data_IF_020043252452
#
_entry.id   IF_020043252452
#
_cell.length_a   1.000
_cell.length_b   1.000
_cell.length_c   1.000
_cell.angle_alpha   90.00
_cell.angle_beta   90.00
_cell.angle_gamma   90.00
#
_symmetry.space_group_name_H-M   'P 1'
#
loop_
_entity.id
_entity.type
_entity.pdbx_description
1 polymer ?
#
# COMPACT_ATOMS: atom_id res chain seq x y z
N UNK A 1 28.42 -4.51 28.90
CA UNK A 1 27.57 -5.39 28.37
C UNK A 1 25.95 -5.18 28.78
N UNK A 2 24.89 -5.80 27.69
CA UNK A 2 23.88 -5.43 28.15
C UNK A 2 23.40 -6.32 29.25
N UNK A 3 24.23 -7.43 29.98
CA UNK A 3 24.20 -8.47 30.94
C UNK A 3 24.71 -7.00 32.28
N UNK A 4 25.30 -5.95 32.21
CA UNK A 4 25.66 -4.97 33.31
C UNK A 4 24.91 -3.56 33.14
N UNK A 5 23.86 -3.87 32.60
CA UNK A 5 22.98 -2.52 32.29
C UNK A 5 22.25 -3.01 32.98
N UNK A 6 21.93 -1.64 34.45
CA UNK A 6 20.62 -1.76 35.45
C UNK A 6 19.05 -1.97 34.15
N UNK A 7 18.16 -2.35 34.88
CA UNK A 7 16.55 -2.24 34.67
C UNK A 7 16.21 -0.56 34.24
N UNK A 8 17.00 0.41 35.25
CA UNK A 8 16.46 2.06 34.89
C UNK A 8 17.16 2.33 33.45
N UNK A 9 18.31 2.03 33.72
CA UNK A 9 19.42 2.10 32.08
C UNK A 9 18.07 1.66 31.11
N UNK A 10 17.70 0.58 31.21
CA UNK A 10 16.78 -0.16 30.04
C UNK A 10 15.51 0.08 29.76
N UNK A 11 15.17 0.96 30.79
CA UNK A 11 14.61 2.11 30.26
C UNK A 11 14.06 2.69 30.15
N UNK A 12 15.38 3.57 30.32
CA UNK A 12 15.95 4.91 29.93
C UNK A 12 16.08 4.69 28.16
N UNK A 13 16.56 3.70 27.82
CA UNK A 13 16.41 4.03 26.04
C UNK A 13 15.29 3.31 25.98
N UNK A 14 14.15 2.56 26.19
CA UNK A 14 13.09 2.22 26.03
C UNK A 14 12.25 3.78 25.67
N UNK A 15 12.55 5.02 26.62
CA UNK A 15 11.63 5.92 26.61
C UNK A 15 12.33 6.82 25.57
N UNK A 16 13.18 6.68 25.56
CA UNK A 16 14.08 7.34 24.37
C UNK A 16 13.75 7.26 22.87
N UNK A 17 13.25 5.96 22.62
CA UNK A 17 13.05 5.36 21.57
C UNK A 17 11.55 5.80 21.39
N UNK A 18 10.82 5.27 22.58
CA UNK A 18 9.25 6.25 22.71
C UNK A 18 8.80 7.67 22.37
N UNK A 19 10.18 8.26 22.57
CA UNK A 19 10.42 9.52 22.27
C UNK A 19 10.40 10.14 20.75
N UNK A 20 11.15 9.13 20.29
CA UNK A 20 12.02 9.47 19.23
C UNK A 20 10.34 9.09 18.18
N UNK A 21 9.79 8.04 18.85
CA UNK A 21 8.78 7.75 17.79
C UNK A 21 7.41 8.37 17.99
N UNK A 22 7.38 8.83 19.03
CA UNK A 22 6.00 10.37 19.68
C UNK A 22 6.76 11.53 18.61
N UNK A 23 7.77 12.01 18.66
CA UNK A 23 8.30 13.10 17.83
C UNK A 23 7.67 12.87 15.95
N UNK A 24 7.88 11.59 15.34
CA UNK A 24 7.68 10.95 14.22
C UNK A 24 6.42 10.88 14.15
N UNK A 25 5.91 10.33 15.20
CA UNK A 25 4.01 10.27 15.16
C UNK A 25 3.44 11.76 14.83
N UNK A 26 3.73 12.79 15.05
CA UNK A 26 3.07 13.83 14.67
C UNK A 26 2.85 14.10 13.67
N UNK A 27 1.71 14.32 13.57
CA UNK A 27 0.28 14.43 12.36
C UNK A 27 1.35 16.06 11.81
N UNK A 28 1.51 15.93 10.23
CA UNK A 28 1.92 17.56 9.44
C UNK A 28 0.60 18.08 9.44
N UNK A 29 0.83 19.36 9.75
CA UNK A 29 -0.54 20.25 9.44
C UNK A 29 -0.93 20.72 8.33
N UNK A 30 -2.26 20.40 8.39
CA UNK A 30 -3.01 19.98 6.47
C UNK A 30 -2.81 21.13 6.03
N UNK A 31 -2.98 22.44 6.70
CA UNK A 31 -2.57 23.71 5.56
C UNK A 31 -0.51 24.08 4.79
N UNK A 32 -0.10 23.19 5.27
CA UNK A 32 1.57 22.60 5.06
C UNK A 32 1.24 21.85 3.46
N UNK A 33 0.29 22.28 2.52
CA UNK A 33 0.58 21.95 1.35
C UNK A 33 1.96 22.19 0.15
N UNK A 34 2.84 22.16 0.85
CA UNK A 34 4.19 22.31 0.51
C UNK A 34 4.28 21.30 -0.98
N UNK A 35 4.83 22.05 -2.35
CA UNK A 35 4.86 21.12 -3.56
C UNK A 35 5.83 20.14 -2.92
N UNK A 36 5.80 19.17 -4.16
CA UNK A 36 6.89 18.11 -3.77
C UNK A 36 8.26 18.38 -4.61
N UNK A 37 9.20 17.55 -3.31
CA UNK A 37 10.56 18.01 -3.53
C UNK A 37 11.13 18.91 -2.75
N UNK A 38 10.26 19.89 -1.92
CA UNK A 38 10.45 20.64 -0.59
C UNK A 38 10.51 19.97 0.42
N UNK A 39 11.40 20.67 1.30
CA UNK A 39 11.82 20.32 2.65
C UNK A 39 10.21 20.25 3.71
N UNK A 40 9.86 19.31 4.05
CA UNK A 40 8.44 19.70 5.33
C UNK A 40 9.33 19.54 6.53
N UNK A 41 8.64 19.77 7.56
CA UNK A 41 8.27 19.19 8.76
C UNK A 41 9.04 18.09 9.72
N UNK A 42 8.81 16.88 8.48
CA UNK A 42 8.79 16.06 8.53
C UNK A 42 10.73 15.71 8.12
N UNK A 43 10.52 16.10 7.40
CA UNK A 43 11.66 15.97 6.70
C UNK A 43 13.08 16.80 7.45
N UNK A 44 12.69 17.78 8.00
CA UNK A 44 13.54 18.81 8.70
C UNK A 44 14.07 17.77 10.23
N UNK A 45 13.09 16.94 10.37
CA UNK A 45 13.29 16.25 11.63
C UNK A 45 14.25 14.66 11.94
N UNK A 46 13.77 14.56 10.09
CA UNK A 46 14.85 13.43 9.57
C UNK A 46 15.96 13.87 9.68
N UNK A 47 16.33 14.70 8.52
CA UNK A 47 17.21 15.82 8.90
C UNK A 47 18.12 16.17 10.21
N UNK A 48 17.32 16.34 11.10
CA UNK A 48 18.46 16.58 12.57
C UNK A 48 18.71 15.32 12.98
N UNK A 49 18.04 14.04 12.85
CA UNK A 49 18.22 12.96 13.78
C UNK A 49 19.63 12.32 12.60
N UNK A 50 20.06 12.14 11.56
CA UNK A 50 20.75 12.23 10.79
C UNK A 50 22.10 13.02 10.91
N UNK A 51 21.74 14.36 11.30
CA UNK A 51 22.93 15.12 12.04
C UNK A 51 23.23 15.28 13.17
N UNK A 52 22.36 14.22 14.33
CA UNK A 52 22.56 14.11 15.64
C UNK A 52 23.20 12.37 15.72
N UNK A 53 23.64 11.66 14.48
CA UNK A 53 23.98 10.68 14.54
C UNK A 53 23.00 9.58 15.26
N UNK A 54 21.66 9.75 15.48
CA UNK A 54 20.52 9.06 15.93
C UNK A 54 20.46 7.96 14.72
N UNK A 55 20.13 8.01 13.86
CA UNK A 55 20.47 6.82 12.67
C UNK A 55 21.08 6.07 12.78
N UNK A 56 22.87 6.09 13.06
CA UNK A 56 23.86 4.78 13.15
C UNK A 56 23.42 4.42 14.53
N UNK A 57 22.61 4.80 15.54
CA UNK A 57 22.29 4.29 16.84
C UNK A 57 21.08 3.40 16.55
N UNK A 58 20.40 3.59 15.86
CA UNK A 58 19.22 2.58 15.37
C UNK A 58 19.47 1.48 14.51
N UNK A 59 20.44 1.55 13.53
CA UNK A 59 21.06 0.87 12.85
C UNK A 59 22.01 -0.25 13.53
N UNK A 60 22.89 0.32 14.99
CA UNK A 60 23.25 -0.52 16.07
C UNK A 60 22.11 -1.53 16.50
N UNK A 61 21.35 -0.39 17.06
CA UNK A 61 20.35 -1.45 17.32
C UNK A 61 19.86 -2.63 17.04
N UNK A 62 19.68 -2.68 15.79
CA UNK A 62 18.98 -3.71 14.89
C UNK A 62 20.04 -4.63 14.64
N UNK A 63 21.27 -4.20 14.50
CA UNK A 63 22.19 -5.27 14.01
C UNK A 63 22.60 -6.27 15.46
N UNK A 64 22.30 -5.58 16.54
CA UNK A 64 22.85 -6.05 18.26
C UNK A 64 21.83 -7.05 18.68
N UNK A 65 22.21 -8.07 18.29
CA UNK A 65 21.44 -9.03 18.66
C UNK A 65 21.16 -9.06 20.59
N UNK A 66 22.02 -8.51 21.07
CA UNK A 66 21.73 -7.81 22.53
C UNK A 66 20.87 -7.13 22.89
N UNK A 67 20.21 -6.71 21.76
CA UNK A 67 19.01 -5.47 22.08
C UNK A 67 17.65 -5.67 21.84
N UNK A 68 17.44 -6.57 21.23
CA UNK A 68 16.00 -7.33 20.81
C UNK A 68 15.06 -7.09 21.73
N UNK A 69 15.22 -6.33 23.04
CA UNK A 69 14.11 -5.62 23.70
C UNK A 69 13.40 -4.56 23.07
N UNK A 70 14.55 -4.08 22.08
CA UNK A 70 13.55 -2.79 21.40
C UNK A 70 13.23 -2.66 20.23
N UNK A 71 13.22 -4.20 19.44
CA UNK A 71 13.22 -4.32 18.11
C UNK A 71 11.73 -4.05 17.77
N UNK A 72 10.67 -4.15 18.60
CA UNK A 72 9.42 -3.24 18.28
C UNK A 72 9.63 -2.05 18.19
N UNK A 73 9.77 -1.24 18.80
CA UNK A 73 9.55 -0.01 18.81
C UNK A 73 10.83 0.82 17.72
N UNK A 74 12.15 -0.68 17.50
CA UNK A 74 12.92 -0.10 16.31
C UNK A 74 11.71 0.16 15.33
N UNK A 75 11.12 -1.01 14.41
CA UNK A 75 10.24 -1.08 13.33
C UNK A 75 9.06 0.21 13.63
N UNK A 76 8.68 0.29 14.77
CA UNK A 76 7.60 1.57 14.72
C UNK A 76 8.28 3.02 14.30
N UNK A 77 9.36 2.81 15.05
CA UNK A 77 10.49 3.87 14.66
C UNK A 77 10.78 4.24 13.17
N UNK A 78 11.09 3.01 12.51
CA UNK A 78 11.25 3.01 11.25
C UNK A 78 10.28 3.29 10.14
N UNK A 79 9.11 2.75 10.70
CA UNK A 79 7.85 2.71 9.95
C UNK A 79 7.13 4.24 9.93
N UNK A 80 7.02 5.29 10.99
CA UNK A 80 7.09 6.72 10.70
C UNK A 80 8.39 7.38 10.25
N UNK A 81 9.22 7.09 10.32
CA UNK A 81 10.64 7.74 9.61
C UNK A 81 10.19 7.53 8.13
N UNK A 82 9.92 6.59 7.63
CA UNK A 82 9.64 6.49 5.97
C UNK A 82 8.37 6.32 5.88
N UNK A 83 7.45 6.88 6.28
CA UNK A 83 5.67 6.94 6.31
C UNK A 83 5.66 7.74 5.02
N UNK A 84 6.01 8.62 4.48
CA UNK A 84 5.80 9.65 3.21
C UNK A 84 6.61 8.89 1.80
N UNK A 85 7.41 7.78 2.45
CA UNK A 85 8.79 7.72 1.46
C UNK A 85 7.97 6.14 0.48
N UNK A 86 7.55 6.24 -0.93
CA UNK A 86 7.74 5.27 -1.60
C UNK A 86 8.62 4.42 -1.94
N UNK A 87 8.81 3.10 -1.38
CA UNK A 87 10.25 1.98 -1.60
C UNK A 87 11.06 2.70 -2.94
N UNK A 88 10.14 1.90 -4.11
CA UNK A 88 10.45 2.02 -5.45
C UNK A 88 11.54 3.53 -5.57
N UNK A 89 10.66 4.38 -5.50
CA UNK A 89 11.28 5.88 -6.05
C UNK A 89 12.81 6.08 -5.23
N UNK A 90 12.74 5.69 -3.76
CA UNK A 90 13.39 5.86 -2.67
C UNK A 90 14.78 4.93 -3.49
N UNK A 91 14.49 3.97 -3.70
CA UNK A 91 15.71 2.84 -4.71
C UNK A 91 16.32 3.17 -5.62
N UNK A 92 16.00 4.34 -6.30
CA UNK A 92 15.91 4.98 -7.41
C UNK A 92 16.84 6.04 -7.48
N UNK A 93 16.17 6.39 -6.23
CA UNK A 93 17.41 7.73 -5.96
C UNK A 93 18.71 7.60 -6.28
N UNK A 94 19.97 8.82 -7.14
CA UNK A 94 20.92 8.65 -7.30
C UNK A 94 21.61 9.36 -7.27
N UNK A 95 22.60 9.69 -7.06
CA UNK A 95 23.65 10.98 -6.68
C UNK A 95 23.99 12.18 -7.89
N UNK A 96 23.99 11.15 -8.97
CA UNK A 96 23.80 11.75 -10.23
C UNK A 96 22.64 11.62 -10.39
N UNK A 97 22.28 12.80 -11.30
CA UNK A 97 20.71 12.84 -11.36
C UNK A 97 20.96 12.66 -12.98
N UNK A 98 20.20 11.27 -13.54
CA UNK A 98 20.38 10.53 -14.70
C UNK A 98 19.75 11.80 -15.58
N UNK A 99 20.37 11.49 -16.80
CA UNK A 99 20.04 12.33 -18.09
C UNK A 99 18.38 12.54 -18.11
N UNK A 100 18.11 10.57 -17.83
CA UNK A 100 17.10 9.56 -18.23
C UNK A 100 15.82 10.17 -16.86
N UNK A 101 16.23 10.31 -16.11
CA UNK A 101 15.70 11.18 -14.60
C UNK A 101 14.88 12.29 -15.23
N UNK A 102 15.90 13.45 -15.29
CA UNK A 102 15.67 14.62 -15.89
C UNK A 102 14.56 15.04 -16.95
N UNK A 103 15.17 13.99 -17.76
CA UNK A 103 14.18 14.12 -18.97
C UNK A 103 12.69 14.07 -19.05
N UNK A 104 12.96 12.42 -18.04
CA UNK A 104 11.52 12.11 -17.60
C UNK A 104 10.79 13.11 -17.01
N UNK A 105 11.07 13.46 -15.98
CA UNK A 105 10.46 14.97 -14.88
C UNK A 105 10.50 15.85 -15.76
N UNK A 106 10.96 16.66 -17.23
CA UNK A 106 10.41 17.35 -17.81
C UNK A 106 9.09 17.04 -18.66
N UNK A 107 9.41 15.65 -19.72
CA UNK A 107 8.09 14.91 -19.90
C UNK A 107 6.91 15.02 -19.30
N UNK A 108 7.15 14.81 -18.17
CA UNK A 108 5.83 14.26 -17.07
C UNK A 108 5.18 15.72 -16.87
N UNK A 109 6.46 16.80 -16.72
CA UNK A 109 5.78 18.86 -16.14
C UNK A 109 5.32 18.73 -17.28
N UNK A 110 6.06 18.54 -18.96
CA UNK A 110 5.30 18.99 -20.28
C UNK A 110 3.74 18.24 -20.06
N UNK A 111 3.75 16.67 -19.97
CA UNK A 111 2.20 16.14 -20.25
C UNK A 111 1.34 16.61 -18.91
N UNK A 112 1.62 17.00 -18.24
CA UNK A 112 0.53 17.89 -16.91
C UNK A 112 -0.05 19.50 -18.05
N UNK A 113 1.40 19.98 -18.29
CA UNK A 113 1.01 21.23 -18.42
C UNK A 113 0.14 21.35 -20.08
N UNK A 114 0.53 19.99 -20.83
CA UNK A 114 -0.32 20.06 -22.23
C UNK A 114 -2.10 19.28 -21.67
N UNK A 115 -2.28 18.23 -20.13
CA UNK A 115 -3.53 18.37 -20.25
C UNK A 115 -4.21 19.27 -19.56
N UNK A 116 -3.38 20.05 -18.83
CA UNK A 116 -3.70 21.11 -18.01
C UNK A 116 -4.77 22.07 -19.08
N UNK A 117 -3.53 22.44 -20.32
CA UNK A 117 -3.62 23.60 -21.31
C UNK A 117 -4.66 22.77 -22.27
N UNK A 118 -4.89 21.47 -22.49
CA UNK A 118 -6.01 20.82 -23.14
C UNK A 118 -7.43 20.83 -22.70
N UNK A 119 -7.67 20.42 -21.32
CA UNK A 119 -8.69 20.84 -20.25
C UNK A 119 -8.98 22.37 -20.29
N UNK A 120 -8.12 23.07 -20.45
CA UNK A 120 -8.71 24.98 -20.06
C UNK A 120 -8.94 25.21 -21.55
N UNK A 121 -8.64 24.66 -22.58
CA UNK A 121 -8.90 24.97 -23.85
C UNK A 121 -10.47 24.08 -24.45
N UNK A 122 -10.55 22.70 -23.75
CA UNK A 122 -11.92 21.83 -24.16
C UNK A 122 -13.11 23.03 -23.11
N UNK A 123 -12.10 23.56 -22.19
CA UNK A 123 -13.29 24.45 -20.86
C UNK A 123 -13.74 25.56 -21.68
N UNK A 124 -12.89 26.38 -22.49
CA UNK A 124 -13.27 27.04 -23.36
C UNK A 124 -14.24 26.95 -24.39
N UNK A 125 -13.74 26.04 -25.11
CA UNK A 125 -14.59 25.66 -25.84
C UNK A 125 -15.52 25.00 -26.02
N UNK A 126 -16.60 24.79 -24.81
CA UNK A 126 -17.54 23.75 -23.96
C UNK A 126 -18.07 24.72 -23.57
N UNK A 127 -17.32 25.54 -22.86
CA UNK A 127 -18.32 26.78 -21.75
C UNK A 127 -18.32 28.73 -22.19
N UNK A 128 -17.23 28.22 -23.02
CA UNK A 128 -16.77 29.86 -23.76
C UNK A 128 -17.43 29.96 -24.88
N UNK A 129 -19.30 30.05 -25.18
CA UNK A 129 -19.93 30.36 -25.99
C UNK A 129 -19.28 31.64 -26.64
N UNK A 130 -18.98 32.33 -28.31
CA UNK A 130 -18.71 33.26 -28.95
C UNK A 130 -19.00 34.44 -28.01
N UNK A 131 -20.34 34.41 -27.18
CA UNK A 131 -21.21 35.48 -26.92
C UNK A 131 -20.52 35.42 -25.14
N UNK A 132 -21.38 36.78 -24.47
CA UNK A 132 -21.23 36.96 -22.87
C UNK A 132 -22.03 35.76 -22.27
N UNK A 133 -21.67 35.72 -21.02
CA UNK A 133 -23.02 34.68 -19.87
C UNK A 133 -24.13 35.22 -19.91
N UNK A 134 -24.67 36.82 -20.27
CA UNK A 134 -26.36 36.93 -20.27
C UNK A 134 -26.46 36.80 -21.87
N UNK A 135 -26.06 36.19 -22.70
CA UNK A 135 -26.53 36.01 -23.66
C UNK A 135 -27.34 34.29 -23.99
N UNK A 136 -28.44 34.42 -23.06
CA UNK A 136 -29.19 32.99 -23.13
C UNK A 136 -29.90 32.89 -23.53
N UNK A 137 -29.87 31.78 -24.68
CA UNK A 137 -31.10 31.66 -25.15
C UNK A 137 -32.60 30.60 -24.49
N UNK A 138 -33.80 30.85 -24.72
CA UNK A 138 -34.53 30.38 -24.33
C UNK A 138 -35.23 29.14 -25.14
N UNK A 139 -34.62 27.78 -25.14
CA UNK A 139 -35.36 26.82 -25.38
C UNK A 139 -36.25 26.27 -25.25
N UNK A 140 -37.46 25.65 -25.38
CA UNK A 140 -38.61 24.60 -24.78
C UNK A 140 -38.26 23.00 -25.47
N UNK A 141 -38.32 22.30 -24.51
CA UNK A 141 -37.62 21.16 -24.58
C UNK A 141 -39.21 20.30 -25.26
N UNK A 142 -39.28 19.95 -26.58
CA UNK A 142 -40.34 19.28 -27.08
C UNK A 142 -40.32 18.10 -26.85
N UNK A 143 -41.80 17.10 -26.36
CA UNK A 143 -42.42 16.33 -25.44
C UNK A 143 -41.52 15.64 -24.15
N UNK A 144 -40.70 16.80 -23.26
CA UNK A 144 -40.69 16.93 -21.93
C UNK A 144 -41.62 17.90 -21.19
N UNK A 145 -42.53 17.24 -20.53
CA UNK A 145 -43.27 18.16 -19.61
C UNK A 145 -42.58 18.25 -18.18
N UNK A 146 -42.63 19.70 -17.51
CA UNK A 146 -42.03 19.94 -16.14
C UNK A 146 -43.10 19.18 -15.47
N UNK A 147 -42.59 19.14 -14.10
CA UNK A 147 -43.46 18.96 -12.72
C UNK A 147 -44.77 19.24 -12.53
N UNK A 148 -44.92 20.83 -13.41
CA UNK A 148 -46.05 20.93 -13.74
C UNK A 148 -46.84 21.32 -14.41
N UNK A 149 -46.92 20.21 -15.62
CA UNK A 149 -47.95 20.05 -16.77
C UNK A 149 -47.32 21.16 -18.01
N UNK A 150 -46.58 22.20 -17.22
CA UNK A 150 -46.13 23.21 -18.16
C UNK A 150 -44.53 22.79 -19.46
N UNK A 151 -44.22 22.93 -20.38
CA UNK A 151 -43.15 22.68 -21.03
C UNK A 151 -42.13 22.95 -20.39
N UNK A 152 -40.67 22.27 -20.60
CA UNK A 152 -39.53 22.11 -20.30
C UNK A 152 -38.91 23.37 -20.51
N UNK A 153 -38.60 24.37 -19.40
CA UNK A 153 -37.62 25.43 -20.19
C UNK A 153 -35.77 24.98 -20.39
N UNK A 154 -35.18 25.51 -21.03
CA UNK A 154 -33.53 25.14 -20.74
C UNK A 154 -32.93 26.38 -21.55
N UNK A 155 -31.94 27.09 -20.46
CA UNK A 155 -31.47 28.44 -20.72
C UNK A 155 -30.14 28.42 -21.27
N UNK A 156 -29.52 27.42 -21.24
CA UNK A 156 -28.38 27.07 -21.65
C UNK A 156 -28.08 26.86 -23.37
N UNK A 157 -27.28 27.97 -24.09
CA UNK A 157 -26.59 27.62 -25.39
C UNK A 157 -26.16 26.38 -25.76
N UNK A 158 -27.46 25.49 -26.40
CA UNK A 158 -26.89 23.86 -27.10
C UNK A 158 -25.94 24.45 -28.28
N UNK A 159 -24.97 24.01 -28.08
CA UNK A 159 -23.84 24.27 -29.09
C UNK A 159 -23.89 22.78 -29.98
N UNK A 160 -23.97 21.75 -29.01
CA UNK A 160 -24.38 20.49 -29.74
C UNK A 160 -25.13 19.52 -28.72
N UNK A 161 -26.46 18.95 -29.41
CA UNK A 161 -27.26 18.37 -28.67
C UNK A 161 -27.21 16.96 -28.00
N UNK A 162 -25.61 16.10 -27.96
CA UNK A 162 -25.03 15.43 -27.50
C UNK A 162 -24.84 15.48 -25.83
N UNK A 163 -24.45 16.82 -25.42
CA UNK A 163 -24.74 17.50 -24.17
C UNK A 163 -25.65 18.28 -23.31
N UNK A 164 -27.15 17.62 -23.70
CA UNK A 164 -28.32 18.00 -23.24
C UNK A 164 -28.45 16.91 -21.77
N UNK A 165 -27.57 17.56 -20.94
CA UNK A 165 -28.31 17.19 -19.52
C UNK A 165 -29.13 18.37 -18.14
N UNK A 166 -29.69 17.89 -18.24
CA UNK A 166 -31.08 18.27 -17.17
C UNK A 166 -31.04 18.15 -15.64
N UNK A 167 -29.87 17.45 -15.40
CA UNK A 167 -29.46 17.47 -14.35
C UNK A 167 -28.38 18.01 -13.50
N UNK A 168 -27.96 18.93 -14.63
CA UNK A 168 -27.41 19.91 -14.09
C UNK A 168 -27.52 21.21 -12.82
N UNK A 169 -28.61 21.40 -12.65
CA UNK A 169 -29.60 22.44 -11.57
C UNK A 169 -30.21 21.76 -10.67
N UNK A 170 -29.89 20.12 -10.80
CA UNK A 170 -30.86 19.73 -9.36
C UNK A 170 -29.55 19.41 -8.49
N UNK A 171 -29.98 19.71 -7.62
CA UNK A 171 -29.51 20.02 -5.98
C UNK A 171 -28.98 18.53 -5.98
N UNK A 172 -27.76 17.79 -5.82
CA UNK A 172 -26.93 16.42 -5.15
C UNK A 172 -27.81 15.94 -4.10
N UNK A 173 -28.23 15.04 -3.83
CA UNK A 173 -28.67 14.92 -2.27
C UNK A 173 -27.62 14.39 -1.48
N UNK A 174 -27.31 15.09 -0.44
CA UNK A 174 -25.94 15.15 0.49
C UNK A 174 -25.93 13.75 0.88
N UNK A 175 -25.36 12.48 0.27
CA UNK A 175 -24.87 11.29 1.13
C UNK A 175 -24.50 11.57 2.18
N UNK A 176 -25.71 10.79 3.33
CA UNK A 176 -25.15 10.95 4.83
C UNK A 176 -23.74 10.54 5.12
N UNK A 177 -22.97 11.12 5.76
CA UNK A 177 -21.54 10.30 6.63
C UNK A 177 -21.47 8.67 6.33
N UNK A 178 -22.43 8.10 6.99
CA UNK A 178 -22.25 6.63 6.98
C UNK A 178 -22.12 5.87 5.54
N UNK A 179 -22.35 6.41 4.45
CA UNK A 179 -22.77 6.34 3.41
C UNK A 179 -21.82 6.96 2.65
N UNK A 180 -20.62 7.32 2.92
CA UNK A 180 -19.46 7.96 1.70
C UNK A 180 -18.60 6.46 1.66
N UNK A 181 -18.01 6.51 0.43
CA UNK A 181 -16.80 6.02 0.27
C UNK A 181 -15.46 5.88 1.59
N UNK A 182 -15.06 5.30 1.34
CA UNK A 182 -13.73 4.96 2.37
C UNK A 182 -12.94 5.45 1.75
N UNK A 183 -12.13 6.97 1.91
CA UNK A 183 -11.45 7.85 1.10
C UNK A 183 -10.06 6.68 1.73
N UNK A 184 -9.03 6.34 1.32
CA UNK A 184 -7.87 6.11 1.60
C UNK A 184 -7.20 7.35 1.92
N UNK A 185 -6.34 7.56 2.57
CA UNK A 185 -5.35 8.62 3.42
C UNK A 185 -3.79 8.12 2.74
N UNK A 186 -3.64 8.55 1.31
CA UNK A 186 -2.46 8.30 0.86
C UNK A 186 -1.46 9.71 1.57
N UNK A 187 -0.25 9.20 1.78
CA UNK A 187 0.20 9.83 2.68
C UNK A 187 2.03 9.84 1.79
N UNK A 188 1.99 9.50 0.62
CA UNK A 188 3.15 9.49 -0.36
C UNK A 188 3.50 10.58 -0.88
N UNK A 189 4.51 11.36 -0.58
CA UNK A 189 5.32 12.31 -1.17
C UNK A 189 6.41 12.18 -1.77
N UNK A 190 7.18 13.21 -2.48
CA UNK A 190 8.78 12.99 -2.94
C UNK A 190 9.12 14.19 -2.35
N UNK A 191 9.83 13.75 -1.21
CA UNK A 191 11.03 14.71 -0.06
C UNK A 191 12.39 15.05 -0.58
N UNK A 192 12.87 15.96 -0.12
CA UNK A 192 13.64 16.64 -0.69
C UNK A 192 15.07 15.87 -0.93
N UNK A 193 15.82 15.84 -2.09
CA UNK A 193 16.62 15.17 -3.03
C UNK A 193 17.71 14.68 -1.60
N UNK A 194 18.42 15.10 -0.94
CA UNK A 194 18.91 15.38 0.35
C UNK A 194 18.82 14.19 1.10
N UNK A 195 17.33 14.27 1.77
CA UNK A 195 16.71 13.30 2.58
C UNK A 195 16.43 12.11 1.72
N UNK A 196 16.12 11.62 0.20
CA UNK A 196 15.66 10.64 -0.44
C UNK A 196 17.37 9.96 -0.19
N UNK A 197 18.61 10.66 -0.21
CA UNK A 197 19.50 9.70 -0.13
C UNK A 197 20.40 9.42 0.90
N UNK A 198 19.98 9.92 2.28
CA UNK A 198 20.40 9.22 3.16
C UNK A 198 19.41 8.43 3.55
N UNK A 199 18.50 8.52 3.14
CA UNK A 199 17.22 7.49 3.26
C UNK A 199 17.41 6.30 2.81
N UNK A 200 18.02 6.20 1.42
CA UNK A 200 18.40 5.21 0.87
C UNK A 200 19.69 4.31 1.24
N UNK A 201 20.65 5.36 1.52
CA UNK A 201 21.79 4.68 2.15
C UNK A 201 21.33 3.57 3.46
N UNK A 202 20.73 4.87 4.35
CA UNK A 202 19.82 3.34 5.67
C UNK A 202 19.54 2.67 5.51
N UNK A 203 18.77 2.73 4.19
CA UNK A 203 17.78 1.38 4.21
C UNK A 203 18.59 0.06 3.73
N UNK A 204 19.65 0.77 2.76
CA UNK A 204 20.72 -0.53 2.16
C UNK A 204 21.39 -0.62 3.60
N UNK A 205 22.03 -0.09 4.72
CA UNK A 205 23.01 -0.75 5.91
C UNK A 205 21.96 -1.49 6.12
N UNK A 206 20.65 -1.51 7.06
CA UNK A 206 19.87 -2.04 6.99
C UNK A 206 19.03 -3.40 6.14
N UNK A 207 19.02 -3.11 5.68
CA UNK A 207 19.15 -4.65 4.75
C UNK A 207 20.36 -5.76 4.84
N UNK A 208 21.38 -5.19 4.75
CA UNK A 208 22.46 -6.04 4.57
C UNK A 208 22.69 -6.09 6.47
N UNK A 209 22.50 -5.34 7.49
CA UNK A 209 22.92 -5.66 8.68
C UNK A 209 22.09 -6.37 9.62
N UNK A 210 20.87 -5.80 9.48
CA UNK A 210 19.49 -5.79 10.64
C UNK A 210 18.38 -6.60 10.31
N UNK A 211 17.39 -6.67 9.30
CA UNK A 211 16.66 -6.69 8.00
C UNK A 211 16.01 -8.19 8.93
N UNK A 212 16.79 -9.00 8.65
CA UNK A 212 16.17 -10.71 8.59
C UNK A 212 16.18 -11.02 10.61
N UNK A 213 16.93 -10.31 11.12
CA UNK A 213 17.29 -10.57 12.76
C UNK A 213 15.71 -10.25 13.26
N UNK A 214 15.79 -8.90 12.59
CA UNK A 214 14.82 -7.83 13.16
C UNK A 214 13.46 -8.63 12.89
N UNK A 215 13.21 -8.64 11.75
CA UNK A 215 11.81 -9.45 11.34
C UNK A 215 11.54 -11.10 12.27
N UNK A 216 12.09 -11.31 12.36
CA UNK A 216 12.36 -12.88 13.12
C UNK A 216 11.94 -12.89 14.34
N UNK A 217 12.57 -11.98 15.02
CA UNK A 217 12.48 -11.63 16.50
C UNK A 217 10.69 -10.73 16.78
N UNK A 218 10.88 -10.00 15.40
CA UNK A 218 9.04 -9.13 15.78
C UNK A 218 8.13 -10.19 15.42
N UNK A 219 7.75 -11.08 14.57
CA UNK A 219 7.08 -11.76 13.79
C UNK A 219 7.07 -13.26 15.48
N UNK A 220 8.17 -13.40 16.20
CA UNK A 220 8.14 -14.13 17.18
C UNK A 220 7.32 -13.34 18.04
N UNK A 221 7.76 -12.26 18.43
CA UNK A 221 6.99 -11.75 19.86
C UNK A 221 5.79 -11.26 19.53
N UNK A 222 5.40 -10.74 18.13
CA UNK A 222 3.99 -10.96 17.50
C UNK A 222 3.14 -12.04 17.88
N UNK A 223 3.85 -12.65 17.33
CA UNK A 223 3.04 -14.00 17.38
C UNK A 223 2.54 -14.75 19.10
N UNK A 224 4.05 -14.72 20.00
CA UNK A 224 4.01 -15.19 21.18
C UNK A 224 3.31 -14.34 22.15
N UNK A 225 3.16 -13.08 22.34
CA UNK A 225 3.20 -12.21 23.12
C UNK A 225 1.59 -11.45 22.91
N UNK A 226 0.33 -12.07 22.31
CA UNK A 226 -0.91 -11.88 22.23
C UNK A 226 -1.53 -11.13 23.13
N UNK A 227 -0.88 -11.01 24.59
CA UNK A 227 -1.25 -10.25 26.03
C UNK A 227 -0.69 -8.89 25.18
N UNK A 228 -0.05 -8.29 24.36
CA UNK A 228 0.82 -7.22 24.95
C UNK A 228 -0.18 -6.14 24.24
N UNK A 229 -0.69 -6.56 22.82
CA UNK A 229 -1.58 -5.84 22.32
C UNK A 229 -0.52 -4.97 21.04
N UNK A 230 0.31 -5.67 20.71
CA UNK A 230 1.56 -4.95 19.79
C UNK A 230 1.02 -4.65 18.43
N UNK A 231 1.11 -3.43 18.01
CA UNK A 231 0.30 -3.62 16.23
C UNK A 231 1.57 -3.90 15.68
N UNK A 232 0.54 -5.46 15.07
CA UNK A 232 1.26 -6.37 13.84
C UNK A 232 1.15 -5.35 12.75
N UNK A 233 0.53 -3.94 12.54
CA UNK A 233 0.69 -3.59 10.84
C UNK A 233 2.14 -3.09 10.95
N UNK A 234 2.69 -2.68 11.78
CA UNK A 234 4.11 -2.00 11.85
C UNK A 234 5.17 -3.29 11.05
N UNK A 235 5.10 -4.63 11.29
CA UNK A 235 5.49 -5.54 10.67
C UNK A 235 4.87 -5.87 9.32
N UNK A 236 3.52 -6.17 9.24
CA UNK A 236 3.29 -5.87 7.60
C UNK A 236 4.07 -4.86 6.78
N UNK A 237 3.78 -3.60 7.67
CA UNK A 237 4.18 -2.04 6.40
C UNK A 237 5.78 -2.07 6.46
N UNK A 238 6.31 -2.97 7.65
CA UNK A 238 8.10 -2.86 7.06
C UNK A 238 8.18 -4.45 6.59
N UNK A 239 7.22 -5.80 6.22
CA UNK A 239 7.47 -6.34 5.34
C UNK A 239 7.38 -5.85 3.74
N UNK A 240 6.23 -5.18 3.91
CA UNK A 240 5.72 -4.61 2.39
C UNK A 240 7.18 -3.71 1.81
N UNK A 241 7.77 -2.63 2.38
CA UNK A 241 8.69 -1.26 2.45
C UNK A 241 9.83 -1.87 2.21
N UNK A 242 10.35 -3.12 2.87
CA UNK A 242 11.47 -2.94 2.85
C UNK A 242 12.22 -4.06 1.64
N UNK A 243 11.33 -5.08 1.33
CA UNK A 243 11.18 -6.13 0.38
C UNK A 243 11.01 -5.24 -1.01
N UNK A 244 9.69 -4.50 -1.35
CA UNK A 244 9.83 -3.36 -2.34
C UNK A 244 10.92 -2.73 -2.69
N UNK A 245 11.69 -2.17 -1.69
CA UNK A 245 13.10 -1.43 -1.59
C UNK A 245 14.24 -2.68 -2.50
N UNK A 246 14.21 -3.47 -2.04
CA UNK A 246 15.13 -4.64 -2.07
C UNK A 246 15.18 -4.90 -3.32
N UNK A 247 13.50 -4.93 -3.85
CA UNK A 247 12.95 -5.74 -5.21
C UNK A 247 13.44 -4.57 -6.51
N UNK A 248 13.56 -3.45 -6.10
CA UNK A 248 13.65 -2.17 -6.84
C UNK A 248 15.28 -1.78 -6.76
N UNK A 249 16.13 -1.64 -5.86
CA UNK A 249 17.49 -1.39 -5.73
C UNK A 249 18.48 -2.58 -6.28
N UNK A 250 18.37 -3.52 -5.92
CA UNK A 250 19.79 -4.55 -5.81
C UNK A 250 18.84 -6.18 -5.52
N UNK A 251 18.53 -6.46 -6.03
CA UNK A 251 17.82 -7.80 -5.90
C UNK A 251 18.43 -8.45 -5.58
N UNK A 252 17.95 -8.71 -3.64
CA UNK A 252 19.50 -9.61 -3.21
C UNK A 252 18.38 -10.36 -2.33
N UNK A 253 18.51 -12.18 -2.60
CA UNK A 253 17.30 -12.92 -1.58
C UNK A 253 18.04 -12.95 -0.80
N UNK A 254 19.33 -13.17 -0.26
CA UNK A 254 19.88 -13.32 1.18
C UNK A 254 19.36 -12.35 2.11
N UNK A 255 19.18 -10.83 1.75
CA UNK A 255 18.82 -10.14 2.36
C UNK A 255 17.53 -9.97 3.04
N UNK A 256 16.46 -11.13 2.71
CA UNK A 256 15.31 -10.38 2.54
C UNK A 256 14.45 -11.97 3.15
N UNK A 257 15.73 -13.40 3.40
CA UNK A 257 15.36 -14.66 3.64
C UNK A 257 14.11 -15.19 4.47
N UNK A 258 14.35 -13.60 5.70
CA UNK A 258 13.21 -14.36 6.97
C UNK A 258 11.53 -13.83 6.09
N UNK A 259 11.51 -12.98 5.36
CA UNK A 259 10.09 -12.86 5.07
C UNK A 259 9.83 -13.63 3.76
N UNK A 260 11.06 -14.31 3.33
CA UNK A 260 10.65 -14.96 1.59
C UNK A 260 10.70 -16.82 1.92
N UNK A 261 9.66 -16.85 3.09
CA UNK A 261 9.30 -18.37 3.18
C UNK A 261 8.00 -18.75 3.43
N UNK A 262 7.39 -19.67 3.21
CA UNK A 262 5.90 -20.55 3.03
C UNK A 262 5.34 -19.90 3.94
N UNK A 263 6.30 -20.36 5.37
CA UNK A 263 5.90 -19.74 6.93
C UNK A 263 4.84 -18.22 7.03
N UNK A 264 6.05 -17.81 6.22
CA UNK A 264 5.09 -15.50 6.18
C UNK A 264 4.34 -16.26 5.51
N UNK A 265 4.40 -16.41 4.19
CA UNK A 265 3.10 -16.15 3.33
C UNK A 265 1.57 -16.79 3.95
N UNK A 266 1.52 -18.21 4.91
CA UNK A 266 1.20 -18.86 5.99
C UNK A 266 0.58 -17.46 6.81
N UNK A 267 0.75 -16.77 7.35
CA UNK A 267 1.35 -15.88 8.25
C UNK A 267 0.42 -15.08 8.32
N UNK A 268 0.90 -14.40 7.03
CA UNK A 268 -0.12 -12.90 6.42
C UNK A 268 -1.30 -13.58 6.08
N UNK A 269 -1.56 -14.55 5.52
CA UNK A 269 -2.72 -15.12 4.56
C UNK A 269 -3.55 -15.25 6.41
N UNK A 270 -3.50 -15.92 7.50
CA UNK A 270 -4.13 -16.31 8.12
C UNK A 270 -4.51 -15.12 9.38
N UNK A 271 -3.51 -13.85 8.96
CA UNK A 271 -3.41 -11.88 9.78
C UNK A 271 -4.75 -11.77 8.72
N UNK A 272 -4.80 -12.06 7.44
CA UNK A 272 -6.05 -11.15 6.45
C UNK A 272 -6.92 -11.55 6.83
N UNK A 273 -6.97 -13.02 6.95
CA UNK A 273 -8.27 -13.86 7.08
C UNK A 273 -8.79 -13.12 8.55
N UNK A 274 -8.13 -13.14 9.58
CA UNK A 274 -8.80 -12.71 10.95
C UNK A 274 -9.07 -11.08 10.84
N UNK A 275 -8.48 -10.51 9.90
CA UNK A 275 -8.79 -8.66 10.14
C UNK A 275 -9.89 -8.70 9.49
N UNK A 276 -10.20 -9.93 8.28
CA UNK A 276 -11.78 -9.81 7.65
C UNK A 276 -12.65 -10.36 8.39
N UNK A 277 -12.64 -11.53 9.28
CA UNK A 277 -13.18 -11.61 10.39
C UNK A 277 -13.69 -10.57 11.30
N UNK A 278 -12.70 -9.94 11.94
CA UNK A 278 -13.08 -8.97 13.10
C UNK A 278 -13.39 -7.68 12.49
N UNK A 279 -13.53 -7.26 10.99
CA UNK A 279 -14.35 -6.47 10.45
C UNK A 279 -15.34 -6.77 10.72
N UNK A 280 -16.00 -7.69 10.00
CA UNK A 280 -17.30 -7.81 9.96
C UNK A 280 -18.32 -8.33 11.51
N UNK A 281 -17.16 -9.18 12.35
CA UNK A 281 -18.02 -8.82 13.92
C UNK A 281 -17.93 -7.35 14.52
N UNK A 282 -16.59 -6.86 14.45
CA UNK A 282 -16.66 -5.70 15.05
C UNK A 282 -16.82 -4.22 14.22
N UNK A 283 -18.35 -3.97 14.24
CA UNK A 283 -18.50 -2.44 13.30
C UNK A 283 -18.14 -1.20 14.19
N UNK A 284 -17.57 -1.05 15.23
CA UNK A 284 -17.03 -0.09 16.03
C UNK A 284 -15.76 0.40 15.49
N UNK A 285 -15.12 -0.54 15.22
CA UNK A 285 -13.53 -1.03 14.71
C UNK A 285 -13.54 -0.46 13.70
N UNK A 286 -14.38 -0.86 12.36
CA UNK A 286 -14.35 -1.01 11.27
C UNK A 286 -13.20 -0.47 10.27
N UNK A 287 -12.67 0.97 10.76
CA UNK A 287 -11.83 1.46 9.80
C UNK A 287 -10.43 1.34 10.03
N UNK A 288 -10.37 0.85 11.39
CA UNK A 288 -9.07 0.19 11.63
C UNK A 288 -8.39 -0.87 11.39
N UNK A 289 -10.06 -2.25 11.40
CA UNK A 289 -9.24 -2.96 10.59
C UNK A 289 -8.89 -3.47 9.02
N UNK A 290 -10.17 -2.37 8.33
CA UNK A 290 -10.40 -1.74 6.74
C UNK A 290 -9.24 -1.50 6.39
N UNK A 291 -8.49 -0.86 7.64
CA UNK A 291 -6.67 -0.33 7.27
C UNK A 291 -5.66 -1.63 7.04
N UNK A 292 -5.72 -2.07 8.36
CA UNK A 292 -4.52 -3.40 8.79
C UNK A 292 -4.75 -4.44 7.48
N UNK A 293 -5.85 -4.69 7.58
CA UNK A 293 -6.70 -5.62 5.94
C UNK A 293 -5.90 -5.07 5.40
N UNK A 294 -5.87 -4.12 4.47
CA UNK A 294 -5.34 -3.34 3.22
C UNK A 294 -3.78 -3.04 3.16
N UNK A 295 -3.39 -3.34 4.48
CA UNK A 295 -1.57 -3.57 4.54
C UNK A 295 -1.18 -4.90 4.70
N UNK A 296 -1.89 -5.71 5.19
CA UNK A 296 -2.21 -7.28 4.99
C UNK A 296 -1.77 -7.56 3.83
N UNK A 297 -2.92 -7.27 3.08
CA UNK A 297 -3.28 -7.23 1.65
C UNK A 297 -1.79 -6.76 0.57
N UNK A 298 -1.53 -5.61 0.76
CA UNK A 298 0.20 -4.97 0.31
C UNK A 298 1.25 -5.74 0.63
N UNK A 299 1.49 -6.41 2.00
CA UNK A 299 2.49 -7.48 2.03
C UNK A 299 2.74 -8.59 1.28
N UNK A 300 0.89 -8.93 1.05
CA UNK A 300 0.72 -10.39 0.60
C UNK A 300 1.36 -10.12 -0.67
N UNK A 301 0.63 -8.86 -1.59
CA UNK A 301 1.33 -8.55 -2.56
C UNK A 301 2.89 -8.22 -2.96
N UNK A 302 3.28 -7.95 -2.17
CA UNK A 302 4.93 -8.16 -2.42
C UNK A 302 5.50 -9.30 -2.07
N UNK A 303 5.20 -10.03 -1.53
CA UNK A 303 5.19 -11.79 -1.41
C UNK A 303 5.15 -12.31 -2.43
N UNK A 304 4.47 -11.88 -3.48
CA UNK A 304 3.83 -12.32 -5.02
C UNK A 304 4.96 -11.60 -5.96
N UNK A 305 5.21 -10.73 -6.27
CA UNK A 305 6.20 -9.72 -6.43
C UNK A 305 7.31 -10.32 -6.44
N UNK A 306 7.96 -10.50 -5.12
CA UNK A 306 8.95 -10.95 -4.74
C UNK A 306 9.40 -12.05 -5.72
N UNK A 307 8.58 -13.12 -5.41
CA UNK A 307 8.80 -14.35 -5.59
C UNK A 307 8.43 -14.53 -7.57
N UNK A 308 8.02 -13.21 -8.00
CA UNK A 308 8.02 -12.85 -9.59
C UNK A 308 9.55 -12.62 -10.03
N UNK A 309 10.48 -12.03 -9.15
CA UNK A 309 11.60 -11.35 -8.99
C UNK A 309 12.63 -13.24 -8.83
N UNK A 310 12.47 -13.38 -7.48
CA UNK A 310 13.17 -14.57 -7.91
C UNK A 310 12.91 -15.88 -9.09
N UNK A 311 12.04 -15.82 -10.04
CA UNK A 311 12.37 -16.69 -11.07
C UNK A 311 13.34 -16.08 -12.13
N UNK A 312 13.34 -14.64 -11.97
CA UNK A 312 14.31 -13.74 -13.08
C UNK A 312 15.78 -13.93 -12.30
N UNK A 313 15.75 -14.49 -11.52
CA UNK A 313 17.68 -14.39 -10.60
C UNK A 313 18.62 -15.42 -11.49
N UNK A 314 19.29 -14.81 -11.65
CA UNK A 314 20.91 -16.07 -12.24
C UNK A 314 20.51 -16.87 -11.60
N UNK A 315 20.71 -16.68 -9.99
CA UNK A 315 20.98 -18.13 -9.28
C UNK A 315 20.11 -19.04 -9.09
N UNK A 316 20.37 -20.37 -9.46
CA UNK A 316 19.28 -21.57 -9.17
C UNK A 316 18.89 -21.96 -8.29
N UNK A 317 19.58 -21.86 -7.35
CA UNK A 317 19.40 -22.20 -6.11
C UNK A 317 17.84 -20.86 -5.24
N UNK A 318 17.73 -19.73 -5.74
CA UNK A 318 17.30 -19.20 -5.68
C UNK A 318 15.68 -19.38 -6.34
N UNK A 319 15.66 -19.90 -7.72
CA UNK A 319 14.74 -20.21 -8.79
C UNK A 319 14.34 -21.95 -8.15
N UNK A 320 15.09 -22.20 -7.75
CA UNK A 320 13.88 -23.25 -7.22
C UNK A 320 13.41 -23.03 -5.76
N UNK A 321 14.05 -22.58 -4.93
CA UNK A 321 13.42 -21.90 -3.49
C UNK A 321 12.15 -21.09 -3.96
N UNK A 322 12.10 -20.59 -5.26
CA UNK A 322 10.77 -19.81 -5.36
C UNK A 322 9.66 -21.09 -6.65
N UNK A 323 10.24 -21.98 -6.77
CA UNK A 323 9.63 -22.94 -7.18
C UNK A 323 9.01 -23.93 -6.17
N UNK A 324 9.36 -23.89 -5.11
CA UNK A 324 8.92 -25.13 -3.90
C UNK A 324 8.05 -23.93 -3.34
N UNK A 325 8.47 -22.53 -2.84
CA UNK A 325 7.11 -21.82 -2.85
C UNK A 325 5.84 -21.44 -3.61
N UNK A 326 5.89 -21.71 -4.68
CA UNK A 326 4.96 -21.91 -5.65
C UNK A 326 4.45 -22.53 -5.58
N UNK A 327 4.60 -24.00 -5.27
CA UNK A 327 4.31 -25.30 -5.52
C UNK A 327 3.01 -25.74 -4.08
N UNK A 328 3.88 -25.31 -2.91
CA UNK A 328 2.80 -24.94 -1.64
C UNK A 328 2.00 -24.08 -1.87
N UNK A 329 2.12 -22.74 -2.38
CA UNK A 329 0.48 -21.98 -2.63
C UNK A 329 -0.11 -22.56 -3.43
N UNK A 330 0.07 -22.73 -5.04
CA UNK A 330 -0.84 -23.26 -5.70
C UNK A 330 -1.45 -24.63 -5.65
N UNK A 331 -1.09 -25.60 -5.34
CA UNK A 331 -1.77 -26.82 -4.97
C UNK A 331 -3.14 -26.93 -3.50
N UNK A 332 -2.65 -25.63 -2.83
CA UNK A 332 -3.49 -25.47 -1.73
C UNK A 332 -4.43 -24.56 -1.76
N UNK A 333 -5.60 -24.74 -1.25
CA UNK A 333 -7.08 -24.32 -1.81
C UNK A 333 -6.97 -22.94 -1.43
N UNK A 334 -6.99 -22.94 -0.32
CA UNK A 334 -6.89 -21.69 0.44
C UNK A 334 -6.59 -20.47 0.13
N UNK A 335 -5.21 -20.51 0.22
CA UNK A 335 -4.22 -19.71 -0.57
C UNK A 335 -4.79 -19.25 -1.85
N UNK A 336 -5.13 -20.24 -3.35
CA UNK A 336 -5.63 -19.71 -4.27
C UNK A 336 -7.10 -19.33 -4.36
N UNK A 337 -8.11 -19.73 -3.45
CA UNK A 337 -9.46 -19.09 -3.73
C UNK A 337 -9.33 -17.82 -2.66
N UNK A 338 -8.04 -17.48 -1.47
CA UNK A 338 -8.16 -16.50 -0.60
C UNK A 338 -8.35 -15.12 -1.51
N UNK A 339 -7.40 -14.82 -2.58
CA UNK A 339 -7.63 -13.37 -2.83
C UNK A 339 -8.79 -13.20 -3.92
N UNK A 340 -9.34 -14.44 -4.34
CA UNK A 340 -10.75 -14.03 -5.21
C UNK A 340 -11.73 -13.86 -4.20
N UNK A 341 -11.78 -14.36 -3.08
CA UNK A 341 -12.79 -14.41 -1.89
C UNK A 341 -12.88 -12.99 -1.33
N UNK A 342 -11.76 -12.44 -1.27
CA UNK A 342 -11.65 -11.13 -0.71
C UNK A 342 -12.43 -10.12 -2.16
N UNK A 343 -11.73 -10.60 -3.11
CA UNK A 343 -12.56 -9.62 -4.48
C UNK A 343 -14.32 -9.84 -4.24
N UNK A 344 -14.88 -10.99 -4.28
CA UNK A 344 -16.00 -10.97 -4.41
C UNK A 344 -16.82 -10.73 -3.44
N UNK A 345 -15.81 -9.98 -1.81
CA UNK A 345 -16.58 -9.83 -0.41
C UNK A 345 -16.46 -8.51 -0.52
N UNK A 346 -16.02 -7.40 -1.60
CA UNK A 346 -15.69 -6.41 -1.78
C UNK A 346 -16.84 -5.60 -1.42
N UNK A 347 -16.52 -4.18 -0.04
CA UNK A 347 -17.53 -3.54 0.05
C UNK A 347 -17.39 -1.70 0.18
N UNK A 348 -17.94 -1.25 -0.82
CA UNK A 348 -17.79 0.55 -0.85
C UNK A 348 -17.53 1.02 0.15
N UNK A 349 -18.61 0.44 1.22
CA UNK A 349 -18.95 1.11 2.42
C UNK A 349 -17.97 0.95 3.42
N UNK A 350 -17.02 0.10 3.46
CA UNK A 350 -16.29 -1.08 4.22
C UNK A 350 -14.83 -0.72 3.63
N UNK A 351 -14.58 -0.47 2.61
CA UNK A 351 -13.34 -0.77 2.13
C UNK A 351 -12.94 0.32 1.21
N UNK A 352 -11.81 1.15 1.07
CA UNK A 352 -11.39 1.61 -0.09
C UNK A 352 -11.19 1.80 -1.53
N UNK A 353 -11.21 2.47 -2.37
CA UNK A 353 -10.95 2.36 -3.57
C UNK A 353 -9.49 2.12 -3.73
N UNK A 354 -8.81 2.67 -3.17
CA UNK A 354 -7.57 2.14 -3.40
C UNK A 354 -6.89 0.85 -2.93
N UNK A 355 -7.51 0.51 -1.81
CA UNK A 355 -7.74 -1.20 -1.47
C UNK A 355 -8.57 -1.56 -2.80
N UNK A 356 -9.45 -1.30 -2.79
CA UNK A 356 -9.77 -2.43 -4.54
C UNK A 356 -8.88 -2.34 -5.93
N UNK A 357 -7.80 -1.23 -5.87
CA UNK A 357 -7.04 -0.55 -6.81
C UNK A 357 -5.76 -1.76 -6.60
N UNK A 358 -5.50 -2.04 -5.32
CA UNK A 358 -4.24 -2.94 -4.76
C UNK A 358 -4.88 -4.55 -4.49
N UNK A 359 -6.18 -4.69 -4.34
CA UNK A 359 -6.69 -5.98 -4.46
C UNK A 359 -6.62 -6.88 -5.96
N UNK A 360 -7.36 -5.73 -7.07
CA UNK A 360 -7.14 -6.12 -8.40
C UNK A 360 -5.74 -6.59 -9.13
N UNK A 361 -5.01 -5.51 -8.53
CA UNK A 361 -3.18 -5.88 -8.76
C UNK A 361 -2.81 -7.24 -8.18
N UNK A 362 -3.11 -7.61 -7.09
CA UNK A 362 -2.41 -8.75 -6.52
C UNK A 362 -3.14 -9.91 -6.99
N UNK A 363 -4.44 -10.30 -7.06
CA UNK A 363 -5.25 -11.21 -8.28
C UNK A 363 -4.55 -11.00 -9.44
N UNK A 364 -4.28 -9.90 -10.38
CA UNK A 364 -3.47 -10.41 -11.77
C UNK A 364 -1.95 -10.76 -11.05
N UNK A 365 -1.33 -10.26 -10.78
CA UNK A 365 -0.13 -10.93 -10.50
C UNK A 365 0.00 -12.13 -10.00
N UNK A 366 -1.29 -12.82 -9.23
CA UNK A 366 -1.28 -14.48 -8.64
C UNK A 366 -1.85 -14.77 -9.62
N UNK A 367 -2.36 -14.59 -10.83
CA UNK A 367 -2.98 -14.99 -11.84
C UNK A 367 -1.52 -15.59 -12.68
N UNK A 368 -1.18 -14.12 -12.90
CA UNK A 368 0.24 -14.34 -14.05
C UNK A 368 1.31 -15.46 -13.67
N UNK A 369 1.02 -15.71 -12.00
CA UNK A 369 1.85 -16.57 -11.62
C UNK A 369 1.69 -17.82 -11.46
N UNK A 370 0.01 -18.00 -11.34
CA UNK A 370 -0.43 -19.29 -11.70
C UNK A 370 -0.45 -19.96 -13.17
N UNK A 371 -0.62 -18.83 -14.34
CA UNK A 371 0.09 -18.88 -15.92
C UNK A 371 1.39 -19.59 -16.16
N UNK A 372 2.18 -19.07 -15.51
CA UNK A 372 3.49 -18.76 -15.79
C UNK A 372 3.75 -20.77 -15.35
N UNK A 373 3.40 -21.22 -14.01
CA UNK A 373 3.37 -22.39 -13.51
C UNK A 373 2.90 -23.31 -14.10
N UNK A 374 1.70 -23.18 -14.41
CA UNK A 374 1.03 -24.40 -15.51
C UNK A 374 1.71 -24.44 -17.14
N UNK A 375 2.26 -23.34 -17.48
CA UNK A 375 2.97 -23.03 -18.76
C UNK A 375 3.81 -24.11 -18.78
N UNK A 376 4.88 -24.08 -17.44
CA UNK A 376 6.12 -24.82 -17.50
C UNK A 376 6.03 -26.17 -16.88
N UNK A 377 4.88 -26.23 -15.64
CA UNK A 377 5.11 -27.52 -15.20
C UNK A 377 4.13 -28.73 -15.66
N UNK A 378 3.14 -28.42 -16.83
CA UNK A 378 2.14 -29.45 -17.29
C UNK A 378 1.18 -29.69 -16.65
N UNK A 379 -0.15 -29.18 -16.41
CA UNK A 379 -1.26 -29.61 -15.90
C UNK A 379 -1.38 -29.70 -14.32
N UNK A 380 -1.79 -28.89 -13.58
CA UNK A 380 -1.92 -28.82 -12.16
C UNK A 380 -2.59 -29.82 -11.46
N UNK A 381 -2.59 -30.86 -11.30
CA UNK A 381 -3.70 -31.88 -10.70
C UNK A 381 -4.24 -31.93 -9.86
N UNK A 382 -5.34 -30.83 -10.03
CA UNK A 382 -6.69 -30.93 -8.96
C UNK A 382 -6.72 -32.34 -8.68
N UNK A 383 -6.48 -32.00 -7.01
CA UNK A 383 -7.25 -32.98 -5.94
C UNK A 383 -8.07 -33.04 -6.11
N UNK A 384 -9.02 -34.38 -6.18
CA UNK A 384 -10.64 -34.36 -6.73
C UNK A 384 -10.97 -34.35 -5.15
N UNK A 385 -12.01 -33.44 -4.82
CA UNK A 385 -12.89 -33.32 -3.65
C UNK A 385 -13.87 -34.28 -3.72
N UNK A 386 -12.98 -35.42 -2.51
CA UNK A 386 -13.93 -36.80 -2.51
C UNK A 386 -15.33 -36.30 -2.17
N UNK A 387 -15.75 -37.11 -3.52
CA UNK A 387 -17.14 -36.28 -3.55
C UNK A 387 -17.80 -37.29 -2.08
N UNK A 388 -18.39 -36.85 -0.77
CA UNK A 388 -18.56 -37.84 0.61
C UNK A 388 -19.19 -38.43 -0.18
N UNK A 389 -19.22 -39.72 0.42
CA UNK A 389 -19.62 -41.05 0.04
C UNK A 389 -21.45 -41.33 0.03
N UNK A 390 -21.89 -41.31 -1.22
CA UNK A 390 -23.31 -41.53 -1.32
C UNK A 390 -23.86 -42.66 -0.30
N UNK A 391 -24.01 -42.12 1.09
CA UNK A 391 -24.93 -43.08 1.93
C UNK A 391 -25.55 -43.76 1.23
N UNK A 392 -25.14 -45.13 1.01
CA UNK A 392 -26.11 -46.51 0.49
C UNK A 392 -27.69 -46.33 1.30
N UNK A 393 -28.06 -45.96 0.80
CA UNK A 393 -29.74 -46.45 1.70
C UNK A 393 -29.89 -48.17 1.79
N UNK A 394 -30.14 -48.04 3.28
CA UNK A 394 -30.26 -49.65 3.55
C UNK A 394 -31.55 -49.59 2.82
N UNK A 395 -31.75 -50.85 1.79
CA UNK A 395 -32.57 -51.57 0.96
C UNK A 395 -33.13 -52.76 1.98
N UNK A 396 -34.45 -52.83 2.60
CA UNK A 396 -35.39 -54.09 3.43
C UNK A 396 -34.66 -54.57 4.96
#
# INVERSE_FOLDING_TARGET
DPSERSEDHSLTVERILLLIRNVLYAPADPSEARPDDDANVHDQVLWALRQSGTLDILLYIGSASAERLYYMHLVEVLSLMLREQNAGSLAEAAPQRSQAEKMRDEAELLAIRHRETSEKRRKVKGYGGARHSSFGGTFVVQDMKSISDNALIYHKPLGKLDKLSFDVDKQKPKTPRHRMPFVATSTERRSAFAVRLFLKDFCSEFLNGAYNTVMNHVKDNVVRNRAQQHDESYYLWAMRFFMEFNRKHRFEVKLVSETTSVQTFHYVQQLSENYYDLMSTCKKKLRLWSRRLHLALLAYRELFLTLCAMDRSTDETVRDSSKVIKSNILYVPEYREFVLTLLVNYDELKMSDAYLLDLIETQHVFVKIFEKFCGHEGTLFVQKRIKGGRRKRKGQ
#
